data_IF_666102463380
#
_entry.id   IF_666102463380
#
_cell.length_a   1.000
_cell.length_b   1.000
_cell.length_c   1.000
_cell.angle_alpha   90.00
_cell.angle_beta   90.00
_cell.angle_gamma   90.00
#
_symmetry.space_group_name_H-M   'P 1'
#
loop_
_entity.id
_entity.type
_entity.pdbx_description
1 polymer ?
#
# COMPACT_ATOMS: atom_id res chain seq x y z
N UNK A 1 9.45 11.47 -2.52
CA UNK A 1 8.05 10.78 -1.89
C UNK A 1 8.62 10.06 -0.30
N UNK A 2 9.20 9.65 -0.36
CA UNK A 2 9.88 8.75 0.95
C UNK A 2 9.42 9.75 2.28
N UNK A 3 9.50 10.62 2.56
CA UNK A 3 8.66 11.44 3.62
C UNK A 3 7.08 11.88 3.56
N UNK A 4 6.63 12.18 2.44
CA UNK A 4 5.40 12.41 2.01
C UNK A 4 4.81 11.17 2.66
N UNK A 5 5.25 9.60 2.46
CA UNK A 5 4.44 8.35 2.70
C UNK A 5 4.44 8.02 3.99
N UNK A 6 5.55 9.15 4.93
CA UNK A 6 5.17 8.56 6.59
C UNK A 6 3.90 9.03 6.95
N UNK A 7 2.81 9.96 6.72
CA UNK A 7 1.60 10.10 7.22
C UNK A 7 0.85 8.88 6.61
N UNK A 8 1.04 7.98 5.92
CA UNK A 8 0.04 6.63 5.53
C UNK A 8 0.62 5.39 6.12
N UNK A 9 1.71 5.95 7.45
CA UNK A 9 1.37 4.65 8.93
C UNK A 9 0.51 4.62 9.49
N UNK A 10 0.57 3.20 9.61
CA UNK A 10 -0.83 2.63 10.50
C UNK A 10 -2.43 2.80 9.64
N UNK A 11 -2.30 3.28 8.13
CA UNK A 11 -3.23 3.15 7.63
C UNK A 11 -3.31 4.99 6.93
N UNK A 12 -4.08 5.42 7.51
CA UNK A 12 -4.02 7.10 6.83
C UNK A 12 -3.83 7.75 8.25
N UNK A 13 -2.70 7.99 8.71
CA UNK A 13 -2.25 8.69 9.87
C UNK A 13 -2.71 7.92 11.72
N UNK A 14 -2.45 6.65 11.10
CA UNK A 14 -3.05 5.90 12.42
C UNK A 14 -4.24 5.68 13.00
N UNK A 15 -5.34 6.02 11.27
CA UNK A 15 -6.68 5.69 12.05
C UNK A 15 -6.98 4.24 11.42
N UNK A 16 -6.39 3.17 11.06
CA UNK A 16 -6.51 2.05 10.52
C UNK A 16 -6.88 1.80 9.61
N UNK A 17 -7.08 3.16 8.70
CA UNK A 17 -7.87 2.60 7.02
C UNK A 17 -7.01 2.46 5.94
N UNK A 18 -7.14 2.33 5.20
CA UNK A 18 -6.42 1.70 3.91
C UNK A 18 -4.73 1.46 3.97
N UNK A 19 -4.16 0.24 3.70
CA UNK A 19 -2.98 0.17 4.06
C UNK A 19 -1.69 1.00 3.45
N UNK A 20 -0.50 1.51 4.34
CA UNK A 20 0.30 2.04 3.87
C UNK A 20 0.99 1.45 2.87
N UNK A 21 1.13 0.49 2.81
CA UNK A 21 1.87 -0.17 1.34
C UNK A 21 1.50 -0.05 0.13
N UNK A 22 -0.27 -0.26 0.44
CA UNK A 22 -1.03 -0.32 -1.10
C UNK A 22 -0.98 1.36 -1.52
N UNK A 23 -1.16 2.44 -0.06
CA UNK A 23 -1.46 3.82 -0.68
C UNK A 23 -0.12 4.34 -2.01
N UNK A 24 1.31 3.67 -0.93
CA UNK A 24 2.57 4.01 -1.72
C UNK A 24 2.54 3.31 -2.86
N UNK A 25 2.14 1.91 -3.27
CA UNK A 25 2.07 1.00 -5.11
C UNK A 25 1.55 2.43 -5.51
N UNK A 26 0.21 3.05 -5.43
CA UNK A 26 -0.69 3.27 -6.06
C UNK A 26 0.28 4.72 -6.13
N UNK A 27 0.96 5.55 -5.40
CA UNK A 27 1.02 6.54 -5.67
C UNK A 27 2.43 6.48 -6.51
N UNK A 28 3.18 5.18 -6.64
CA UNK A 28 4.41 5.01 -7.66
C UNK A 28 3.97 4.79 -8.78
N UNK A 29 3.10 3.97 -9.14
CA UNK A 29 2.10 4.20 -10.31
C UNK A 29 1.63 5.30 -10.74
N UNK A 30 1.09 5.99 -10.05
CA UNK A 30 0.98 7.34 -10.24
C UNK A 30 1.90 8.13 -10.73
N UNK A 31 2.61 8.24 -9.99
CA UNK A 31 3.87 9.03 -10.55
C UNK A 31 4.64 8.47 -12.09
N UNK A 32 4.26 7.51 -12.14
CA UNK A 32 4.98 7.09 -13.56
C UNK A 32 3.93 6.84 -14.64
N UNK A 33 2.52 7.10 -14.43
CA UNK A 33 1.43 6.56 -15.41
C UNK A 33 0.60 7.95 -15.28
N UNK A 34 0.84 8.66 -14.33
CA UNK A 34 -1.06 9.81 -14.57
C UNK A 34 -0.34 11.46 -14.77
N UNK A 35 -0.33 12.08 -15.64
CA UNK A 35 -0.11 13.10 -15.99
C UNK A 35 0.34 14.14 -15.14
N UNK A 36 1.71 14.99 -15.26
CA UNK A 36 2.52 15.76 -14.57
C UNK A 36 1.90 17.20 -14.48
N UNK A 37 1.38 17.92 -15.57
CA UNK A 37 0.92 19.09 -16.17
C UNK A 37 -0.88 18.80 -16.67
N UNK A 38 -1.26 20.07 -16.53
CA UNK A 38 -2.99 19.99 -17.01
C UNK A 38 -2.94 19.29 -18.06
N UNK A 39 -2.17 20.12 -19.11
CA UNK A 39 -1.93 20.04 -20.63
C UNK A 39 -1.47 17.94 -21.11
N UNK A 40 -1.13 17.42 -20.21
CA UNK A 40 -0.98 15.96 -20.62
C UNK A 40 -1.75 15.25 -20.42
N UNK A 41 -2.04 14.51 -21.14
CA UNK A 41 -3.14 13.14 -21.38
C UNK A 41 -2.08 12.16 -20.47
N UNK A 42 -3.12 11.31 -19.76
CA UNK A 42 -2.41 10.43 -18.73
C UNK A 42 -2.37 9.50 -19.47
N UNK A 43 -1.28 8.18 -18.92
CA UNK A 43 -1.12 6.94 -20.04
C UNK A 43 -2.49 6.21 -19.63
N UNK A 44 -2.74 5.33 -20.88
CA UNK A 44 -4.04 4.99 -20.67
C UNK A 44 -3.85 2.98 -20.14
N UNK A 45 -2.45 3.09 -19.45
CA UNK A 45 -2.36 1.70 -18.54
C UNK A 45 -2.32 2.41 -17.04
N UNK A 46 -2.58 3.27 -16.98
CA UNK A 46 -2.45 3.97 -15.13
C UNK A 46 -4.31 3.61 -14.79
N UNK A 47 -5.41 3.30 -15.02
CA UNK A 47 -6.04 2.84 -14.47
C UNK A 47 -6.24 1.07 -14.19
N UNK A 48 -5.50 0.35 -15.42
CA UNK A 48 -5.43 -0.87 -15.41
C UNK A 48 -4.53 -1.67 -14.45
N UNK A 49 -3.49 -0.63 -14.32
CA UNK A 49 -2.47 -1.17 -13.36
C UNK A 49 -2.88 -0.91 -12.26
N UNK A 50 -3.57 0.40 -11.79
CA UNK A 50 -3.87 0.38 -10.43
C UNK A 50 -4.88 -0.16 -9.94
N UNK A 51 -5.90 -0.65 -10.67
CA UNK A 51 -6.99 -1.64 -10.38
C UNK A 51 -6.14 -2.83 -10.15
N UNK A 52 -5.20 -3.22 -10.96
CA UNK A 52 -5.10 -5.12 -10.78
C UNK A 52 -3.87 -4.88 -9.79
N UNK A 53 -2.88 -3.74 -9.33
CA UNK A 53 -2.18 -4.09 -7.96
C UNK A 53 -3.13 -3.71 -6.58
N UNK A 54 -4.45 -3.42 -6.73
CA UNK A 54 -5.46 -3.31 -5.77
C UNK A 54 -5.54 -4.94 -5.84
N UNK A 55 -6.19 -5.55 -6.86
CA UNK A 55 -6.88 -6.88 -6.79
C UNK A 55 -5.46 -7.35 -6.46
N UNK A 56 -4.98 -7.75 -6.67
CA UNK A 56 -3.51 -8.28 -6.59
C UNK A 56 -3.19 -8.52 -4.94
N UNK A 57 -3.15 -7.24 -4.61
CA UNK A 57 -2.74 -6.68 -3.17
C UNK A 57 -3.81 -7.66 -1.97
N UNK A 58 -4.95 -7.11 -2.35
CA UNK A 58 -6.43 -7.91 -2.00
C UNK A 58 -6.13 -9.36 -2.04
N UNK A 59 -5.69 -9.78 -2.97
CA UNK A 59 -6.06 -11.48 -3.08
C UNK A 59 -5.26 -12.22 -3.19
N UNK A 60 -4.17 -11.56 -3.08
CA UNK A 60 -2.49 -12.25 -2.94
C UNK A 60 -2.04 -12.22 -1.80
N UNK A 61 -1.89 -11.20 -1.18
CA UNK A 61 -0.92 -10.60 0.25
C UNK A 61 -1.98 -10.48 1.26
N UNK A 62 -3.16 -10.17 1.16
CA UNK A 62 -3.82 -9.62 2.52
C UNK A 62 -5.17 -10.66 2.17
N UNK A 63 -4.91 -11.80 1.31
CA UNK A 63 -6.78 -12.42 1.49
C UNK A 63 -7.03 -12.99 2.68
N UNK A 64 -6.63 -13.28 3.78
CA UNK A 64 -6.57 -14.15 4.86
C UNK A 64 -7.03 -12.94 6.20
N UNK A 65 -6.59 -11.57 5.59
CA UNK A 65 -6.59 -10.36 6.73
C UNK A 65 -7.91 -9.74 6.80
N UNK A 66 -8.97 -9.71 6.04
CA UNK A 66 -10.55 -9.53 6.23
C UNK A 66 -10.33 -8.04 5.47
N UNK A 67 -9.41 -7.69 4.75
CA UNK A 67 -9.86 -6.62 3.84
C UNK A 67 -8.32 -6.02 3.55
N UNK A 68 -8.40 -4.82 3.12
CA UNK A 68 -7.14 -4.06 2.64
C UNK A 68 -6.60 -2.94 4.10
N UNK A 69 -8.09 -2.85 4.86
CA UNK A 69 -7.91 -1.52 5.69
C UNK A 69 -6.42 -2.26 7.28
N UNK A 70 -5.96 -0.72 7.54
CA UNK A 70 -4.38 -1.56 8.03
C UNK A 70 -5.15 -2.09 9.66
N UNK A 71 -6.36 -1.86 10.35
CA UNK A 71 -6.60 -2.33 11.12
C UNK A 71 -7.09 -3.82 11.15
N UNK A 72 -7.75 -4.30 9.96
CA UNK A 72 -7.97 -5.55 9.78
C UNK A 72 -6.89 -6.36 9.57
N UNK A 73 -5.47 -5.90 8.86
CA UNK A 73 -4.37 -6.29 8.60
C UNK A 73 -3.82 -6.59 9.83
N UNK A 74 -3.50 -5.71 11.10
CA UNK A 74 -3.19 -5.00 11.66
C UNK A 74 -3.07 -6.20 13.55
N UNK A 75 -4.78 -6.10 13.26
CA UNK A 75 -5.59 -6.48 14.34
C UNK A 75 -5.28 -5.54 15.26
N UNK A 76 -5.44 -4.20 14.94
CA UNK A 76 -4.88 -3.40 16.08
C UNK A 76 -5.49 -1.93 15.90
N UNK A 77 -6.13 -1.67 17.38
CA UNK A 77 -6.59 -0.38 17.47
C UNK A 77 -5.61 0.85 17.08
N UNK A 78 -5.63 1.57 16.47
CA UNK A 78 -4.49 2.30 16.43
C UNK A 78 -4.50 3.93 17.28
N UNK A 79 -5.75 4.17 17.62
CA UNK A 79 -5.70 4.44 19.29
C UNK A 79 -5.62 4.15 20.29
N UNK A 80 -5.12 2.73 20.77
CA UNK A 80 -5.12 2.12 21.79
C UNK A 80 -3.59 2.65 21.84
N UNK A 81 -3.16 2.97 22.67
CA UNK A 81 -1.29 2.95 22.90
C UNK A 81 -0.95 1.51 23.42
N UNK A 82 -1.54 0.84 24.50
CA UNK A 82 -1.03 -0.18 24.94
C UNK A 82 -0.47 -1.63 23.61
N UNK A 83 -1.88 -1.04 22.75
CA UNK A 83 -2.12 -2.10 21.73
C UNK A 83 -0.91 -1.74 20.28
N UNK A 84 -0.84 -0.50 20.22
CA UNK A 84 0.26 0.11 19.42
C UNK A 84 1.60 -0.37 20.10
N UNK A 85 1.57 -0.33 21.32
CA UNK A 85 2.89 -0.84 22.01
C UNK A 85 3.20 -1.90 21.73
N UNK A 86 2.30 -2.89 21.58
CA UNK A 86 2.56 -4.06 21.64
C UNK A 86 2.50 -4.73 20.11
N UNK A 87 2.36 -3.99 19.09
CA UNK A 87 2.75 -3.92 17.78
C UNK A 87 3.69 -3.69 17.25
N UNK A 88 4.21 -2.77 17.94
CA UNK A 88 5.97 -2.73 17.66
C UNK A 88 6.91 -3.49 18.29
N UNK A 89 6.44 -4.35 18.98
CA UNK A 89 7.27 -4.96 19.78
C UNK A 89 6.95 -6.70 19.67
N UNK A 90 5.70 -7.00 19.17
CA UNK A 90 5.65 -8.10 18.29
C UNK A 90 5.78 -8.53 17.24
N UNK A 91 5.52 -9.91 16.76
CA UNK A 91 6.01 -10.30 15.51
C UNK A 91 4.98 -9.49 13.74
N UNK A 92 3.98 -9.29 14.58
CA UNK A 92 3.00 -8.38 13.70
C UNK A 92 3.63 -7.31 13.05
N UNK A 93 4.71 -6.54 13.60
CA UNK A 93 5.76 -5.84 12.68
C UNK A 93 6.44 -6.62 11.66
N UNK A 94 6.90 -7.50 11.77
CA UNK A 94 7.41 -8.40 11.08
C UNK A 94 6.55 -8.69 9.81
N UNK A 95 5.56 -8.80 9.76
CA UNK A 95 4.26 -9.23 8.98
C UNK A 95 3.83 -7.79 8.03
N UNK A 96 4.14 -7.07 8.46
CA UNK A 96 3.88 -5.55 8.11
C UNK A 96 4.82 -5.26 7.39
N UNK A 97 6.25 -5.93 7.83
CA UNK A 97 7.70 -5.71 6.57
C UNK A 97 7.31 -6.65 5.63
N UNK A 98 6.51 -7.45 5.53
CA UNK A 98 6.58 -8.84 4.45
C UNK A 98 5.30 -8.27 3.40
N UNK A 99 4.38 -7.73 4.38
CA UNK A 99 3.33 -6.90 3.51
C UNK A 99 3.78 -6.37 2.39
N UNK A 100 4.71 -5.07 2.96
CA UNK A 100 5.55 -3.63 2.42
C UNK A 100 6.19 -4.72 1.19
N UNK A 101 7.01 -5.78 1.61
CA UNK A 101 8.18 -6.75 0.55
C UNK A 101 7.33 -7.20 -0.31
N UNK A 102 5.68 -7.96 -0.51
CA UNK A 102 5.12 -8.50 -1.48
C UNK A 102 4.57 -7.34 -2.07
N UNK A 103 4.22 -6.34 -1.40
CA UNK A 103 3.56 -5.05 -2.66
C UNK A 103 4.56 -4.27 -2.91
N UNK A 104 5.86 -4.40 -2.95
CA UNK A 104 6.90 -3.62 -3.41
C UNK A 104 7.11 -4.88 -4.82
N UNK A 105 7.13 -6.21 -5.06
CA UNK A 105 7.07 -7.45 -6.06
C UNK A 105 6.31 -7.26 -7.01
N UNK A 106 4.96 -6.99 -6.54
CA UNK A 106 4.02 -6.80 -7.24
C UNK A 106 4.17 -5.52 -8.25
N UNK A 107 4.44 -4.34 -7.51
CA UNK A 107 4.24 -3.44 -7.76
C UNK A 107 5.68 -3.08 -9.16
N UNK A 108 7.10 -4.01 -8.27
CA UNK A 108 7.96 -3.47 -9.46
C UNK A 108 7.83 -4.47 -11.22
N UNK A 109 7.13 -5.88 -10.63
CA UNK A 109 5.95 -6.71 -11.93
C UNK A 109 5.52 -6.06 -12.73
N UNK A 110 4.37 -4.67 -12.43
CA UNK A 110 4.23 -3.96 -13.13
C UNK A 110 4.52 -2.86 -13.69
N UNK A 111 5.64 -2.06 -13.23
CA UNK A 111 6.37 -1.46 -14.03
C UNK A 111 7.11 -1.86 -14.71
N UNK A 112 7.62 -3.23 -14.81
CA UNK A 112 8.54 -3.73 -15.58
C UNK A 112 7.98 -4.12 -16.82
N UNK A 113 6.49 -4.79 -16.92
CA UNK A 113 5.58 -4.72 -17.81
C UNK A 113 5.76 -3.49 -18.78
N UNK A 114 6.05 -2.66 -18.14
CA UNK A 114 5.60 -0.93 -19.08
C UNK A 114 6.64 -0.67 -19.67
N UNK A 115 7.98 -1.36 -19.43
CA UNK A 115 9.07 -1.34 -20.71
C UNK A 115 9.00 -2.06 -21.61
N UNK A 116 8.77 -2.95 -21.72
CA UNK A 116 8.43 -4.37 -23.01
C UNK A 116 7.42 -3.80 -23.95
#
# INVERSE_FOLDING_TARGET
>A
MIRAMGAFGGGLGGNGEVCGALVGALAVLGLRFSRAREEEKEDSRMWSYNQEMVDRFRNEIVKNHGGIHCREIAKVDWKDRDQVRAFYRGEKILECGRIVGNTAEILEELLNRSFG
#
